data_IF_525701313461
#
_entry.id   IF_525701313461
#
_cell.length_a   1.000
_cell.length_b   1.000
_cell.length_c   1.000
_cell.angle_alpha   90.00
_cell.angle_beta   90.00
_cell.angle_gamma   90.00
#
_symmetry.space_group_name_H-M   'P 1'
#
loop_
_entity.id
_entity.type
_entity.pdbx_description
1 polymer ?
#
# COMPACT_ATOMS: atom_id res chain seq x y z
N UNK A 1 -2.68 -7.10 20.39
CA UNK A 1 -4.23 -6.78 20.97
C UNK A 1 -4.72 -5.37 21.52
N UNK A 2 -4.00 -5.56 22.57
CA UNK A 2 -4.07 -3.85 23.41
C UNK A 2 -3.97 -2.65 22.84
N UNK A 3 -2.90 -2.64 21.79
CA UNK A 3 -2.87 -1.46 21.15
C UNK A 3 -3.93 -1.60 20.14
N UNK A 4 -4.22 -2.79 19.09
CA UNK A 4 -5.51 -2.30 18.61
C UNK A 4 -6.58 -1.47 18.72
N UNK A 5 -7.19 -2.61 19.95
CA UNK A 5 -8.35 -2.04 20.96
C UNK A 5 -8.52 -0.59 21.11
N UNK A 6 -6.96 -0.44 21.84
CA UNK A 6 -6.79 1.04 22.18
C UNK A 6 -6.99 2.32 21.07
N UNK A 7 -6.31 1.53 19.98
CA UNK A 7 -6.64 2.78 18.78
C UNK A 7 -8.04 2.71 17.90
N UNK A 8 -8.56 1.56 18.07
CA UNK A 8 -9.88 1.64 17.86
C UNK A 8 -11.16 2.51 18.62
N UNK A 9 -10.58 2.66 19.71
CA UNK A 9 -11.40 2.96 20.74
C UNK A 9 -11.18 4.80 20.48
N UNK A 10 -9.96 5.04 20.43
CA UNK A 10 -9.96 6.72 19.74
C UNK A 10 -10.02 7.02 18.76
N UNK A 11 -9.75 6.16 17.92
CA UNK A 11 -10.24 6.54 16.28
C UNK A 11 -11.55 7.37 16.38
N UNK A 12 -11.55 8.74 15.68
CA UNK A 12 -12.53 9.46 15.03
C UNK A 12 -13.41 9.04 14.19
N UNK A 13 -14.79 9.56 14.09
CA UNK A 13 -15.99 9.10 12.98
C UNK A 13 -15.29 9.02 11.70
N UNK A 14 -14.92 8.15 10.99
CA UNK A 14 -14.53 8.14 9.37
C UNK A 14 -12.94 7.53 9.44
N UNK A 15 -12.48 7.47 10.15
CA UNK A 15 -10.88 6.76 10.49
C UNK A 15 -11.21 5.50 10.05
N UNK A 16 -10.16 4.92 9.45
CA UNK A 16 -9.87 3.94 8.93
C UNK A 16 -8.31 3.56 9.97
N UNK A 17 -8.98 2.53 10.70
CA UNK A 17 -7.71 1.83 11.56
C UNK A 17 -7.47 0.40 10.88
N UNK A 18 -5.92 0.11 10.86
CA UNK A 18 -5.39 -1.02 10.55
C UNK A 18 -4.26 -1.44 11.11
N UNK A 19 -4.32 -2.77 11.00
CA UNK A 19 -3.03 -3.18 11.96
C UNK A 19 -2.12 -4.32 11.13
N UNK A 20 -0.32 -3.63 10.39
CA UNK A 20 -0.32 -4.33 10.03
C UNK A 20 0.90 -5.01 10.72
N UNK A 21 0.60 -6.59 10.25
CA UNK A 21 2.16 -7.27 10.84
C UNK A 21 2.66 -7.70 10.25
N UNK A 22 2.91 -7.06 8.75
CA UNK A 22 4.15 -7.13 8.10
C UNK A 22 4.54 -9.21 7.95
N UNK A 23 3.89 -10.22 7.56
CA UNK A 23 4.10 -10.90 7.76
C UNK A 23 4.32 -11.68 8.62
N UNK A 24 4.09 -11.78 10.06
CA UNK A 24 5.03 -11.76 11.33
C UNK A 24 4.33 -12.51 12.07
N UNK A 25 2.61 -12.86 11.83
CA UNK A 25 2.34 -13.56 12.87
C UNK A 25 2.20 -15.06 12.05
N UNK A 26 2.23 -15.97 13.24
CA UNK A 26 1.85 -17.34 12.51
C UNK A 26 0.19 -17.64 12.35
N UNK A 27 -0.25 -18.89 11.88
CA UNK A 27 -1.35 -19.17 11.67
C UNK A 27 -2.14 -19.05 13.24
N UNK A 28 -1.70 -19.40 14.05
CA UNK A 28 -2.42 -19.57 15.66
C UNK A 28 -2.28 -18.04 16.18
N UNK A 29 -1.07 -17.19 16.23
CA UNK A 29 -1.09 -16.03 16.26
C UNK A 29 -2.13 -15.18 16.02
N UNK A 30 -2.29 -15.21 14.45
CA UNK A 30 -3.36 -14.73 13.86
C UNK A 30 -4.58 -14.78 14.29
N UNK A 31 -5.26 -16.26 14.16
CA UNK A 31 -6.51 -16.59 15.00
C UNK A 31 -6.55 -15.69 16.16
N UNK A 32 -5.48 -15.91 17.02
CA UNK A 32 -5.80 -15.43 18.40
C UNK A 32 -6.33 -14.00 18.68
N UNK A 33 -5.21 -13.07 17.97
CA UNK A 33 -5.44 -11.70 17.54
C UNK A 33 -6.88 -11.56 16.60
N UNK A 34 -7.44 -11.90 15.27
CA UNK A 34 -8.38 -12.10 14.77
C UNK A 34 -9.51 -12.15 15.73
N UNK A 35 -9.60 -13.35 16.37
CA UNK A 35 -10.86 -13.38 17.74
C UNK A 35 -11.15 -12.81 18.41
N UNK A 36 -9.80 -11.80 18.66
CA UNK A 36 -9.92 -10.87 19.89
C UNK A 36 -10.39 -9.72 19.61
N UNK A 37 -10.67 -9.25 18.24
CA UNK A 37 -10.60 -8.23 17.82
C UNK A 37 -11.52 -7.80 16.81
N UNK A 38 -12.30 -9.00 16.58
CA UNK A 38 -13.99 -9.18 15.85
C UNK A 38 -14.72 -8.16 16.04
N UNK A 39 -15.16 -7.91 16.98
CA UNK A 39 -15.59 -6.96 17.72
C UNK A 39 -16.08 -5.44 16.97
N UNK A 40 -14.11 -5.05 16.79
CA UNK A 40 -14.16 -3.82 16.15
C UNK A 40 -14.12 -3.84 14.99
N UNK A 41 -14.11 -2.29 14.27
CA UNK A 41 -14.29 -1.84 12.75
C UNK A 41 -12.69 -1.58 12.21
N UNK A 42 -12.30 -2.96 12.70
CA UNK A 42 -10.45 -2.64 12.02
C UNK A 42 -10.35 -4.11 11.02
N UNK A 43 -8.90 -3.09 10.02
CA UNK A 43 -9.22 -4.36 8.85
C UNK A 43 -7.06 -4.31 9.43
N UNK A 44 -7.54 -5.53 9.18
CA UNK A 44 -5.90 -6.89 8.99
C UNK A 44 -5.15 -6.59 7.91
N UNK A 45 -3.95 -6.25 8.12
CA UNK A 45 -3.08 -6.30 7.01
C UNK A 45 -2.33 -7.08 6.77
N UNK A 46 -1.73 -7.62 5.79
CA UNK A 46 -0.70 -9.03 5.59
C UNK A 46 0.07 -9.71 7.21
N UNK A 47 -1.22 -10.44 7.49
CA UNK A 47 -1.38 -10.88 8.35
C UNK A 47 0.18 -12.22 8.71
N UNK A 48 -0.03 -13.28 7.57
CA UNK A 48 1.00 -14.11 7.37
C UNK A 48 1.58 -14.02 6.48
N UNK A 49 3.45 -14.72 6.53
CA UNK A 49 3.69 -15.14 5.47
C UNK A 49 3.26 -15.67 4.16
N UNK A 50 2.91 -16.92 4.34
CA UNK A 50 1.84 -17.28 2.91
C UNK A 50 0.59 -16.87 2.94
N UNK A 51 0.12 -17.70 1.19
CA UNK A 51 -1.05 -17.34 0.82
C UNK A 51 -2.05 -17.92 1.50
N UNK A 52 -1.73 -19.34 1.33
CA UNK A 52 -2.05 -20.32 2.02
C UNK A 52 -2.99 -19.51 3.66
N UNK A 53 -2.26 -19.27 4.29
CA UNK A 53 -2.28 -19.03 5.72
C UNK A 53 -3.32 -17.44 5.94
N UNK A 54 -3.21 -16.23 5.37
CA UNK A 54 -3.72 -15.50 4.82
C UNK A 54 -5.22 -15.93 4.18
N UNK A 55 -5.24 -16.48 4.03
CA UNK A 55 -6.54 -17.10 2.70
C UNK A 55 -7.22 -18.14 4.28
N UNK A 56 -6.61 -18.57 5.07
CA UNK A 56 -7.54 -19.82 5.63
C UNK A 56 -7.74 -18.26 7.01
N UNK A 57 -7.08 -17.39 7.49
CA UNK A 57 -7.42 -16.15 8.19
C UNK A 57 -9.23 -15.61 7.41
N UNK A 58 -8.58 -14.87 6.32
CA UNK A 58 -10.32 -14.81 5.63
C UNK A 58 -11.49 -15.89 5.84
N UNK A 59 -11.29 -17.09 5.49
CA UNK A 59 -12.03 -18.10 5.52
C UNK A 59 -12.74 -18.06 7.09
N UNK A 60 -12.33 -17.91 8.73
CA UNK A 60 -12.46 -17.58 9.71
C UNK A 60 -12.57 -16.53 10.01
N UNK A 61 -12.64 -15.69 9.69
CA UNK A 61 -13.49 -14.32 10.57
C UNK A 61 -13.87 -13.49 9.45
N UNK A 62 -14.71 -12.51 10.05
CA UNK A 62 -15.67 -11.24 9.50
C UNK A 62 -14.40 -9.83 8.64
N UNK A 63 -13.36 -9.80 9.88
CA UNK A 63 -12.52 -8.78 9.64
C UNK A 63 -12.59 -8.48 8.29
N UNK A 64 -12.20 -6.85 7.90
CA UNK A 64 -11.66 -6.61 6.60
C UNK A 64 -10.32 -7.11 6.52
N UNK A 65 -9.58 -7.64 5.28
CA UNK A 65 -7.89 -7.56 4.91
C UNK A 65 -7.79 -7.01 4.19
N UNK A 66 -6.56 -6.47 4.34
CA UNK A 66 -5.71 -5.81 2.64
C UNK A 66 -4.25 -6.69 2.91
N UNK A 67 -4.11 -7.41 1.62
CA UNK A 67 -2.70 -7.44 1.31
C UNK A 67 -1.84 -6.91 0.59
N UNK A 68 -0.40 -6.70 1.19
CA UNK A 68 0.58 -6.13 0.61
C UNK A 68 1.68 -7.11 0.41
N UNK A 69 2.40 -7.44 1.03
CA UNK A 69 3.94 -8.76 0.71
C UNK A 69 3.35 -9.54 -0.79
N UNK A 70 2.16 -9.98 -0.35
CA UNK A 70 1.94 -10.84 -1.45
C UNK A 70 1.47 -10.78 -2.72
N UNK A 71 1.18 -9.27 -2.61
CA UNK A 71 1.09 -8.22 -4.24
C UNK A 71 2.42 -8.35 -5.05
N UNK A 72 2.68 -9.27 -5.98
CA UNK A 72 3.92 -9.77 -6.38
C UNK A 72 3.90 -9.59 -8.06
N UNK A 73 2.90 -9.98 -8.68
CA UNK A 73 2.71 -9.94 -10.10
C UNK A 73 1.03 -10.17 -10.39
N UNK A 74 0.52 -10.42 -11.49
CA UNK A 74 -0.41 -10.39 -12.00
C UNK A 74 -1.26 -11.75 -11.93
N UNK A 75 -0.34 -13.03 -11.59
CA UNK A 75 -0.82 -13.90 -11.66
C UNK A 75 -1.55 -14.52 -9.77
N UNK A 76 -0.96 -13.89 -9.26
CA UNK A 76 -1.37 -13.56 -7.25
C UNK A 76 -2.20 -12.61 -7.62
N UNK A 77 -2.60 -11.65 -8.16
CA UNK A 77 -3.97 -10.79 -8.05
C UNK A 77 -5.05 -11.06 -8.93
N UNK A 78 -4.93 -11.85 -9.46
CA UNK A 78 -5.94 -12.84 -10.39
C UNK A 78 -6.45 -13.88 -9.38
N UNK A 79 -5.52 -14.36 -8.49
CA UNK A 79 -5.91 -15.32 -7.46
C UNK A 79 -6.45 -14.73 -6.46
N UNK A 80 -6.10 -13.68 -5.71
CA UNK A 80 -6.46 -13.14 -4.65
C UNK A 80 -7.93 -12.74 -4.96
N UNK A 81 -8.80 -12.20 -6.27
CA UNK A 81 -9.69 -11.51 -6.43
C UNK A 81 -10.80 -12.80 -7.09
N UNK A 82 -9.92 -14.11 -7.34
CA UNK A 82 -10.91 -15.38 -7.91
C UNK A 82 -11.39 -15.69 -5.78
N UNK A 83 -10.38 -16.08 -5.30
CA UNK A 83 -10.59 -16.76 -3.83
C UNK A 83 -11.28 -15.63 -3.10
N UNK A 84 -11.29 -13.84 -3.21
CA UNK A 84 -11.73 -13.13 -2.67
C UNK A 84 -11.17 -12.71 -0.99
N UNK A 85 -9.40 -12.69 -0.96
CA UNK A 85 -8.90 -13.31 -0.54
C UNK A 85 -8.40 -11.98 0.22
N UNK A 86 -8.93 -10.52 -0.57
CA UNK A 86 -8.54 -9.16 0.42
C UNK A 86 -9.87 -8.53 0.06
N UNK A 87 -10.05 -7.68 0.52
CA UNK A 87 -11.09 -6.03 0.35
C UNK A 87 -10.11 -5.50 -0.47
N UNK A 88 -9.25 -4.93 0.23
CA UNK A 88 -8.16 -3.95 -0.23
C UNK A 88 -6.49 -4.64 -0.79
N UNK A 89 -5.98 -3.85 -1.96
CA UNK A 89 -5.03 -4.76 -2.31
C UNK A 89 -3.41 -3.35 -2.37
N UNK A 90 -2.83 -3.84 -1.67
CA UNK A 90 -1.48 -2.75 -1.88
C UNK A 90 -0.64 -2.94 -2.63
N UNK A 91 -0.47 -2.04 -4.31
CA UNK A 91 0.33 -1.92 -4.94
C UNK A 91 1.54 -1.01 -5.67
N UNK A 92 2.81 -1.99 -4.96
CA UNK A 92 3.93 -1.53 -4.79
C UNK A 92 4.37 -1.41 -6.27
N UNK A 93 4.97 -0.24 -6.90
CA UNK A 93 5.37 -0.34 -8.22
C UNK A 93 6.97 -0.70 -8.10
N UNK A 94 7.48 -0.80 -7.17
CA UNK A 94 8.91 -1.20 -7.23
C UNK A 94 9.00 -2.64 -6.67
N UNK A 95 8.18 -3.45 -6.64
CA UNK A 95 7.85 -4.84 -6.17
C UNK A 95 7.40 -5.43 -7.49
N UNK A 96 6.55 -5.07 -7.96
CA UNK A 96 6.11 -5.31 -9.29
C UNK A 96 6.93 -4.75 -10.60
N UNK A 97 7.75 -4.18 -10.08
CA UNK A 97 9.14 -3.67 -11.59
C UNK A 97 8.11 -2.89 -12.56
N UNK A 98 7.98 -2.04 -11.93
CA UNK A 98 7.64 -0.59 -12.47
C UNK A 98 6.08 0.12 -13.18
N UNK A 99 6.23 1.46 -12.97
CA UNK A 99 4.40 1.72 -12.99
C UNK A 99 4.14 0.90 -14.53
N UNK A 100 4.23 0.43 -15.52
CA UNK A 100 3.24 0.35 -16.58
C UNK A 100 2.63 -1.58 -16.18
N UNK A 101 3.92 -2.24 -15.43
CA UNK A 101 2.86 -3.61 -14.96
C UNK A 101 2.01 -3.25 -13.68
N UNK A 102 2.59 -2.37 -12.64
CA UNK A 102 1.67 -2.49 -11.39
C UNK A 102 0.01 -1.60 -12.24
N UNK A 103 0.74 -0.70 -13.25
CA UNK A 103 -1.25 -0.03 -13.92
C UNK A 103 -1.67 -1.81 -14.03
N UNK A 104 -1.16 -2.37 -14.84
CA UNK A 104 -1.79 -3.32 -15.06
C UNK A 104 -3.05 -3.88 -13.84
N UNK A 105 -2.00 -4.35 -13.04
CA UNK A 105 -2.14 -5.32 -11.60
C UNK A 105 -3.49 -4.16 -10.99
N UNK A 106 -3.18 -3.17 -10.77
CA UNK A 106 -4.49 -2.27 -10.54
C UNK A 106 -5.83 -2.41 -11.56
N UNK A 107 -5.79 -2.23 -12.39
CA UNK A 107 -6.86 -2.63 -13.36
C UNK A 107 -7.35 -3.65 -13.10
N UNK A 108 -6.86 -4.58 -13.21
CA UNK A 108 -7.31 -6.33 -12.53
C UNK A 108 -8.08 -5.77 -11.36
N UNK A 109 -7.61 -5.38 -10.48
CA UNK A 109 -8.08 -5.04 -8.65
C UNK A 109 -9.39 -4.26 -9.20
N UNK A 110 -9.39 -3.27 -9.76
CA UNK A 110 -10.24 -2.28 -9.62
C UNK A 110 -11.33 -2.81 -10.70
N UNK A 111 -11.37 -3.26 -11.70
CA UNK A 111 -12.38 -3.90 -12.65
C UNK A 111 -13.39 -5.01 -11.89
N UNK A 112 -12.49 -5.56 -10.67
CA UNK A 112 -13.44 -6.38 -9.81
C UNK A 112 -13.87 -5.71 -8.53
N UNK A 113 -13.93 -4.47 -8.53
CA UNK A 113 -14.14 -3.84 -7.17
C UNK A 113 -13.32 -3.79 -5.52
N UNK A 114 -12.09 -4.26 -5.92
CA UNK A 114 -11.05 -4.37 -5.13
C UNK A 114 -10.50 -3.55 -4.87
N UNK A 115 -10.83 -2.60 -4.00
CA UNK A 115 -9.64 -1.27 -3.68
C UNK A 115 -8.53 -1.52 -3.29
N UNK A 116 -8.24 -0.11 -3.99
CA UNK A 116 -6.13 -0.34 -4.18
C UNK A 116 -5.60 0.89 -3.30
N UNK A 117 -4.42 0.56 -2.41
CA UNK A 117 -3.61 1.33 -2.01
C UNK A 117 -2.59 1.24 -3.02
N UNK A 118 -1.82 2.44 -3.48
CA UNK A 118 -0.85 2.86 -4.51
C UNK A 118 0.13 3.69 -3.36
N UNK A 119 1.21 2.52 -3.54
CA UNK A 119 2.41 2.96 -2.47
C UNK A 119 3.47 2.25 -3.20
N UNK A 120 4.80 2.90 -2.51
CA UNK A 120 6.29 1.81 -3.20
C UNK A 120 7.19 1.67 -2.11
N UNK A 121 8.15 1.15 -1.88
CA UNK A 121 9.03 1.22 -0.72
C UNK A 121 9.96 2.63 -0.52
N UNK A 122 10.36 2.39 0.87
CA UNK A 122 10.84 4.02 1.33
C UNK A 122 11.50 4.02 0.08
N UNK A 123 11.72 5.64 -0.29
CA UNK A 123 12.36 6.36 -1.55
C UNK A 123 11.99 7.91 -0.92
N UNK A 124 12.53 8.50 -1.77
CA UNK A 124 12.56 9.93 -2.16
C UNK A 124 11.43 10.63 -2.91
N UNK A 125 11.64 12.28 -3.03
CA UNK A 125 10.51 12.76 -4.00
C UNK A 125 10.45 12.09 -5.55
N UNK A 126 11.56 11.50 -6.24
CA UNK A 126 10.78 10.62 -7.29
C UNK A 126 9.96 9.75 -7.60
N UNK A 127 10.10 8.63 -6.05
CA UNK A 127 9.38 7.53 -6.05
C UNK A 127 7.89 8.12 -5.83
N UNK A 128 7.79 9.24 -4.41
CA UNK A 128 6.51 9.90 -4.02
C UNK A 128 6.17 10.69 -5.14
N UNK A 129 6.59 10.93 -6.15
CA UNK A 129 5.76 11.34 -7.40
C UNK A 129 5.09 10.36 -8.26
N UNK A 130 5.91 9.56 -8.40
CA UNK A 130 5.35 8.42 -9.45
C UNK A 130 4.73 7.78 -8.20
N UNK A 131 4.30 7.47 -7.09
CA UNK A 131 3.25 7.28 -6.77
C UNK A 131 1.74 8.15 -6.18
N UNK A 132 1.93 9.44 -6.22
CA UNK A 132 0.79 10.22 -6.33
C UNK A 132 0.11 10.48 -7.76
N UNK A 133 1.30 10.54 -9.03
CA UNK A 133 0.98 10.27 -10.68
C UNK A 133 -0.16 8.75 -10.79
N UNK A 134 0.27 7.32 -10.13
CA UNK A 134 -0.33 6.61 -10.13
C UNK A 134 -1.83 6.26 -9.22
N UNK A 135 -1.61 7.01 -8.31
CA UNK A 135 -3.14 7.25 -7.66
C UNK A 135 -3.89 8.14 -8.06
N UNK A 136 -3.53 9.37 -8.48
CA UNK A 136 -4.10 10.42 -9.36
C UNK A 136 -4.94 9.53 -11.09
N UNK A 137 -4.09 8.96 -11.15
CA UNK A 137 -4.74 7.93 -11.91
C UNK A 137 -6.19 6.93 -12.03
N UNK A 138 -5.88 6.93 -10.56
CA UNK A 138 -6.66 5.67 -10.09
C UNK A 138 -8.23 6.15 -9.87
N UNK A 139 -9.71 5.71 -10.16
CA UNK A 139 -10.53 6.51 -9.79
C UNK A 139 -10.90 6.08 -8.01
N UNK A 140 -11.06 7.41 -8.10
CA UNK A 140 -11.14 8.29 -6.49
C UNK A 140 -12.00 7.32 -5.38
N UNK A 141 -13.17 6.12 -6.00
CA UNK A 141 -13.81 5.54 -5.00
C UNK A 141 -13.42 3.80 -5.10
N UNK A 142 -12.42 3.65 -5.60
CA UNK A 142 -11.21 2.40 -5.50
C UNK A 142 -9.97 2.58 -4.74
N UNK A 143 -9.67 4.13 -4.99
CA UNK A 143 -8.56 4.76 -4.00
C UNK A 143 -8.71 4.49 -3.10
N UNK A 144 -8.09 3.56 -2.03
CA UNK A 144 -8.15 3.43 -0.59
C UNK A 144 -7.23 4.60 0.25
N UNK A 145 -5.69 4.74 -0.46
CA UNK A 145 -5.33 6.02 0.27
C UNK A 145 -3.96 5.28 -0.66
N UNK A 146 -2.94 6.48 -0.63
CA UNK A 146 -1.19 6.92 -1.27
C UNK A 146 -0.94 7.15 0.21
N UNK A 147 0.47 6.74 0.18
CA UNK A 147 1.73 7.07 0.93
C UNK A 147 2.64 8.30 0.56
N UNK A 148 3.30 8.81 1.36
CA UNK A 148 4.17 10.29 1.04
C UNK A 148 5.23 9.83 2.14
N UNK A 149 6.24 8.73 1.58
CA UNK A 149 7.25 7.97 2.36
C UNK A 149 8.53 9.16 2.09
N UNK A 150 8.37 9.88 1.29
CA UNK A 150 9.59 11.07 0.96
C UNK A 150 9.62 12.00 2.16
N UNK A 151 8.78 12.06 3.28
CA UNK A 151 8.25 12.91 4.04
C UNK A 151 9.28 12.27 5.40
N UNK A 152 10.05 11.19 5.46
CA UNK A 152 10.51 10.35 6.30
C UNK A 152 12.40 10.57 6.20
N UNK A 153 12.47 11.15 4.85
CA UNK A 153 13.84 11.56 4.09
C UNK A 153 14.56 13.00 4.87
N UNK A 154 15.83 13.28 5.79
CA UNK A 154 16.22 14.16 6.28
C UNK A 154 16.62 15.11 5.53
N UNK A 155 17.26 14.63 3.71
CA UNK A 155 17.65 15.03 2.68
C UNK A 155 17.25 15.02 2.09
N UNK A 156 16.58 15.78 0.85
CA UNK A 156 15.90 15.68 -0.06
C UNK A 156 16.90 15.13 -1.46
N UNK A 157 16.01 14.05 -2.09
CA UNK A 157 16.58 13.61 -2.81
C UNK A 157 16.48 14.06 -4.76
N UNK A 158 15.20 14.82 -4.54
CA UNK A 158 14.87 16.03 -5.41
C UNK A 158 14.24 16.70 -5.75
N UNK A 159 13.96 17.67 -6.31
CA UNK A 159 12.63 18.84 -6.36
C UNK A 159 12.22 18.89 -7.67
N UNK A 160 10.84 19.89 -7.42
CA UNK A 160 10.26 20.13 -6.04
C UNK A 160 9.67 19.13 -5.38
N UNK A 161 9.90 19.21 -4.43
CA UNK A 161 8.62 17.72 -3.43
C UNK A 161 7.22 18.00 -3.73
N UNK A 162 6.67 17.03 -3.73
CA UNK A 162 5.16 16.42 -4.11
C UNK A 162 4.93 17.35 -2.78
N UNK A 163 3.25 18.13 -3.26
CA UNK A 163 2.66 19.18 -2.33
C UNK A 163 1.95 17.87 -1.60
N UNK A 164 1.97 18.31 0.34
CA UNK A 164 1.18 17.49 1.05
C UNK A 164 0.32 18.80 1.43
N UNK A 165 -0.81 18.62 1.31
CA UNK A 165 -2.05 19.91 2.30
C UNK A 165 -3.17 19.23 2.27
N UNK A 166 -3.95 18.96 3.85
CA UNK A 166 -5.09 18.79 3.74
C UNK A 166 -5.13 17.45 3.79
N UNK A 167 -3.84 16.07 3.83
CA UNK A 167 -4.43 15.08 4.19
C UNK A 167 -3.93 14.51 2.92
N UNK A 168 -4.22 15.13 2.18
CA UNK A 168 -3.69 15.24 0.55
C UNK A 168 -2.35 15.43 -0.10
N UNK A 169 -2.27 14.34 -0.87
CA UNK A 169 -0.90 14.47 -1.86
C UNK A 169 -0.99 15.20 -3.34
N UNK A 170 -0.48 15.28 -3.78
CA UNK A 170 -0.84 16.60 -4.92
C UNK A 170 0.29 16.34 -5.81
N UNK A 171 0.32 15.79 -7.46
CA UNK A 171 0.97 16.04 -8.39
C UNK A 171 1.38 17.18 -9.27
N UNK A 172 2.32 17.67 -9.18
CA UNK A 172 3.07 18.56 -10.35
C UNK A 172 2.47 18.69 -11.75
N UNK A 173 1.56 19.16 -12.37
CA UNK A 173 1.30 19.55 -13.60
C UNK A 173 2.18 20.28 -14.10
N UNK A 174 3.40 19.29 -14.92
CA UNK A 174 4.58 19.40 -15.58
C UNK A 174 5.11 18.07 -16.44
N UNK A 175 5.92 18.15 -17.23
CA UNK A 175 5.86 16.62 -18.07
C UNK A 175 6.75 15.74 -17.25
N UNK A 176 6.63 15.13 -17.67
CA UNK A 176 7.37 13.58 -16.80
C UNK A 176 7.13 13.13 -15.15
N UNK A 177 7.69 12.88 -14.13
CA UNK A 177 7.29 13.00 -13.07
C UNK A 177 6.89 14.68 -12.07
N UNK A 178 7.31 15.34 -13.01
CA UNK A 178 7.58 16.84 -11.96
C UNK A 178 8.77 17.10 -11.33
N UNK A 179 9.19 16.14 -11.06
CA UNK A 179 10.59 16.33 -9.85
C UNK A 179 11.87 16.11 -10.55
N UNK A 180 12.94 16.82 -10.75
CA UNK A 180 14.53 16.79 -10.76
C UNK A 180 14.92 16.28 -10.28
N UNK A 181 16.15 15.26 -9.97
CA UNK A 181 16.83 14.39 -9.19
C UNK A 181 17.77 15.25 -8.63
N UNK A 182 18.32 15.48 -7.67
CA UNK A 182 19.64 16.34 -7.21
C UNK A 182 20.74 15.20 -7.07
N UNK A 183 21.59 15.25 -7.89
CA UNK A 183 22.46 14.46 -8.31
C UNK A 183 23.54 15.33 -7.09
N UNK A 184 24.21 16.25 -6.71
CA UNK A 184 25.01 16.06 -5.57
C UNK A 184 24.30 15.74 -4.25
N UNK A 185 22.67 15.38 -3.85
CA UNK A 185 22.37 14.78 -2.43
C UNK A 185 22.54 13.24 -3.04
N UNK A 186 22.05 13.19 -4.27
CA UNK A 186 22.16 11.55 -4.55
C UNK A 186 23.63 10.71 -4.91
N UNK A 187 24.53 11.64 -4.85
CA UNK A 187 25.90 11.61 -4.75
C UNK A 187 26.50 10.61 -6.43
N UNK A 188 27.54 9.76 -6.49
CA UNK A 188 27.73 9.10 -7.84
C UNK A 188 27.04 7.57 -7.69
N UNK A 189 26.85 7.88 -9.18
CA UNK A 189 25.47 6.28 -9.45
C UNK A 189 26.65 5.41 -9.16
N UNK A 190 25.88 4.15 -9.01
CA UNK A 190 26.70 2.98 -8.63
C UNK A 190 26.60 1.99 -9.30
N UNK A 191 25.95 2.36 -10.78
CA UNK A 191 25.98 1.32 -12.11
C UNK A 191 25.10 2.40 -12.70
N UNK A 192 25.60 2.37 -14.12
CA UNK A 192 24.86 3.11 -15.01
C UNK A 192 24.51 2.56 -16.39
N UNK A 193 23.56 2.27 -16.96
CA UNK A 193 22.64 1.25 -17.73
C UNK A 193 22.07 2.28 -19.42
N UNK A 194 23.12 1.45 -20.04
CA UNK A 194 22.83 2.26 -21.81
C UNK A 194 21.79 1.30 -22.32
#
# INVERSE_FOLDING_TARGET
IELIRFAAEIAEPGEVIYADANCRWTLPEEMKVAQAIEDLEVMIEQPCLTYEDCLHMRANTSLSMKLDELVTDQFIAEQIIRDRAADVACVKMARIGGLTKARRIRDVFIEQGVKVVTECMMGGEIISMAVAHFAASTPSELLFNTTDLHAYNTEPTGSPAPLISNGRLYCHDTPGLGVEPDFESLGDPIAVYE
#
